data_IF_161931361861
#
_entry.id   IF_161931361861
#
_cell.length_a   1.000
_cell.length_b   1.000
_cell.length_c   1.000
_cell.angle_alpha   90.00
_cell.angle_beta   90.00
_cell.angle_gamma   90.00
#
_symmetry.space_group_name_H-M   'P 1'
#
loop_
_entity.id
_entity.type
_entity.pdbx_description
1 polymer ?
#
# COMPACT_ATOMS: atom_id res chain seq x y z
N UNK A 1 -3.84 -40.20 11.43
CA UNK A 1 -3.97 -38.73 10.41
C UNK A 1 -4.29 -37.07 10.85
N UNK A 2 -3.67 -36.84 11.77
CA UNK A 2 -4.26 -35.62 12.37
C UNK A 2 -2.96 -34.07 12.04
N UNK A 3 -2.57 -34.18 11.01
CA UNK A 3 -2.00 -32.46 10.46
C UNK A 3 -1.91 -31.76 9.40
N UNK A 4 -3.58 -32.29 8.37
CA UNK A 4 -3.82 -31.37 7.63
C UNK A 4 -5.08 -30.14 7.47
N UNK A 5 -5.81 -29.78 8.87
CA UNK A 5 -6.46 -29.28 9.01
C UNK A 5 -5.94 -27.89 9.28
N UNK A 6 -5.18 -27.96 10.26
CA UNK A 6 -4.51 -26.28 10.58
C UNK A 6 -3.34 -26.02 8.87
N UNK A 7 -3.17 -26.63 7.99
CA UNK A 7 -2.22 -26.20 7.05
C UNK A 7 -3.08 -25.63 5.96
N UNK A 8 -4.56 -26.28 5.89
CA UNK A 8 -5.56 -25.85 4.74
C UNK A 8 -6.02 -24.26 5.29
N UNK A 9 -6.48 -23.65 6.49
CA UNK A 9 -7.02 -22.78 6.90
C UNK A 9 -6.02 -22.08 6.83
N UNK A 10 -4.90 -21.87 7.34
CA UNK A 10 -3.89 -20.89 7.07
C UNK A 10 -3.42 -20.90 5.60
N UNK A 11 -3.41 -21.84 4.73
CA UNK A 11 -3.44 -21.27 3.48
C UNK A 11 -4.56 -20.90 2.39
N UNK A 12 -5.76 -20.79 3.10
CA UNK A 12 -6.53 -20.09 2.85
C UNK A 12 -7.28 -18.74 3.70
N UNK A 13 -6.60 -18.82 4.73
CA UNK A 13 -6.38 -17.47 5.53
C UNK A 13 -5.32 -16.44 4.98
N UNK A 14 -4.71 -16.90 4.25
CA UNK A 14 -3.14 -16.06 3.72
C UNK A 14 -3.93 -15.42 1.93
N UNK A 15 -4.32 -16.30 1.41
CA UNK A 15 -5.28 -16.39 0.18
C UNK A 15 -6.27 -14.94 0.13
N UNK A 16 -7.29 -15.08 1.01
CA UNK A 16 -8.16 -14.08 1.43
C UNK A 16 -7.41 -12.73 2.24
N UNK A 17 -6.09 -12.69 3.04
CA UNK A 17 -5.69 -11.78 3.70
C UNK A 17 -4.99 -11.11 1.82
N UNK A 18 -4.19 -12.00 1.15
CA UNK A 18 -3.30 -10.95 0.23
C UNK A 18 -4.61 -10.55 -0.95
N UNK A 19 -6.01 -11.27 -0.88
CA UNK A 19 -7.22 -10.79 -1.53
C UNK A 19 -7.85 -9.12 -1.10
N UNK A 20 -7.55 -9.68 0.00
CA UNK A 20 -8.20 -8.23 0.93
C UNK A 20 -7.28 -7.25 0.66
N UNK A 21 -5.88 -7.69 0.84
CA UNK A 21 -4.80 -6.39 0.37
C UNK A 21 -4.69 -5.53 -1.16
N UNK A 22 -5.04 -6.59 -2.05
CA UNK A 22 -4.99 -6.02 -3.39
C UNK A 22 -6.25 -4.97 -3.43
N UNK A 23 -7.51 -5.67 -2.95
CA UNK A 23 -8.54 -4.64 -3.06
C UNK A 23 -8.57 -3.72 -2.37
N UNK A 24 -7.86 -3.37 -1.05
CA UNK A 24 -7.84 -1.95 -0.44
C UNK A 24 -6.88 -1.25 -0.94
N UNK A 25 -5.39 -1.63 -1.85
CA UNK A 25 -4.47 -1.31 -2.32
C UNK A 25 -5.31 -0.56 -3.63
N UNK A 26 -5.77 -1.31 -4.35
CA UNK A 26 -6.87 -0.81 -5.91
C UNK A 26 -7.84 0.15 -5.17
N UNK A 27 -8.12 0.24 -4.40
CA UNK A 27 -9.22 1.73 -3.51
C UNK A 27 -8.35 2.97 -3.37
N UNK A 28 -7.12 2.61 -2.56
CA UNK A 28 -6.20 3.94 -1.80
C UNK A 28 -5.84 4.53 -3.53
N UNK A 29 -5.33 3.45 -4.70
CA UNK A 29 -5.48 4.54 -5.93
C UNK A 29 -5.91 4.90 -6.85
N UNK A 30 -7.52 4.21 -6.73
CA UNK A 30 -8.34 4.76 -7.04
C UNK A 30 -9.10 5.99 -6.92
N UNK A 31 -9.19 6.31 -5.45
CA UNK A 31 -9.67 7.47 -4.82
C UNK A 31 -8.40 8.43 -4.96
N UNK A 32 -7.22 8.12 -4.50
CA UNK A 32 -6.43 9.72 -4.87
C UNK A 32 -5.85 9.65 -6.25
N UNK A 33 -6.56 8.98 -7.22
CA UNK A 33 -5.76 8.84 -8.37
C UNK A 33 -4.43 8.80 -8.82
N UNK A 34 -3.55 7.61 -8.03
CA UNK A 34 -2.20 7.27 -8.02
C UNK A 34 -2.17 6.69 -9.40
N UNK A 35 -0.87 6.80 -9.79
CA UNK A 35 -0.24 5.83 -10.59
C UNK A 35 -0.18 4.24 -9.70
N UNK A 36 -0.81 3.42 -10.61
CA UNK A 36 -0.85 2.32 -10.00
C UNK A 36 0.19 1.58 -10.27
N UNK A 37 0.91 1.12 -11.39
CA UNK A 37 2.13 0.31 -11.25
C UNK A 37 3.14 0.78 -9.99
N UNK A 38 3.49 1.86 -10.22
CA UNK A 38 4.38 2.87 -9.50
C UNK A 38 3.86 2.43 -7.61
N UNK A 39 2.60 2.81 -6.94
CA UNK A 39 2.22 2.42 -6.05
C UNK A 39 2.10 0.56 -5.68
N UNK A 40 1.69 -0.05 -6.29
CA UNK A 40 1.97 -1.19 -6.15
C UNK A 40 3.37 -1.96 -6.04
N UNK A 41 4.31 -1.36 -6.89
CA UNK A 41 5.85 -1.63 -6.72
C UNK A 41 6.01 -0.62 -4.98
N UNK A 42 5.87 0.36 -5.07
CA UNK A 42 5.74 1.18 -3.64
C UNK A 42 5.36 0.50 -2.51
N UNK A 43 4.25 -0.53 -2.34
CA UNK A 43 3.65 -1.05 -1.08
C UNK A 43 4.72 -2.65 -1.26
N UNK A 44 4.73 -2.99 -2.77
CA UNK A 44 5.82 -4.61 -2.41
C UNK A 44 7.43 -3.97 -1.83
N UNK A 45 7.77 -3.22 -2.38
CA UNK A 45 9.24 -2.72 -1.55
C UNK A 45 8.86 -2.67 -0.27
N UNK A 46 7.79 -2.04 0.09
CA UNK A 46 7.36 -1.83 1.74
C UNK A 46 7.55 -2.99 2.70
N UNK A 47 7.11 -3.78 2.49
CA UNK A 47 6.42 -4.84 2.48
C UNK A 47 7.93 -6.09 2.42
N UNK A 48 8.81 -5.93 1.64
CA UNK A 48 9.59 -6.40 1.52
C UNK A 48 10.79 -6.09 2.44
N UNK A 49 11.03 -4.53 2.75
CA UNK A 49 11.94 -3.87 3.51
C UNK A 49 11.32 -3.79 4.60
N UNK A 50 9.98 -4.27 5.46
CA UNK A 50 9.29 -3.92 6.84
C UNK A 50 8.98 -2.50 6.90
N UNK A 51 9.01 -1.86 5.85
CA UNK A 51 8.57 -0.53 6.08
C UNK A 51 8.38 0.80 5.28
N UNK A 52 8.17 1.58 5.38
CA UNK A 52 7.07 2.80 4.19
C UNK A 52 7.89 3.80 4.37
N UNK A 53 9.07 3.68 2.70
CA UNK A 53 9.80 4.46 2.55
C UNK A 53 9.22 6.07 1.97
N UNK A 54 9.38 6.51 3.31
CA UNK A 54 9.05 8.14 3.51
C UNK A 54 9.87 9.13 2.69
N UNK A 55 11.38 8.43 2.62
CA UNK A 55 12.41 8.96 1.41
C UNK A 55 12.61 9.32 0.78
N UNK A 56 13.17 9.67 -0.43
CA UNK A 56 13.80 9.73 -1.66
C UNK A 56 12.21 10.10 -2.81
N UNK A 57 12.82 9.42 -4.05
CA UNK A 57 11.58 10.21 -5.43
C UNK A 57 10.62 8.82 -5.30
N UNK A 58 10.67 7.65 -4.60
CA UNK A 58 9.30 7.02 -5.18
C UNK A 58 7.85 7.09 -5.14
N UNK A 59 7.40 7.95 -3.82
CA UNK A 59 6.45 8.81 -3.59
C UNK A 59 6.14 9.43 -4.15
N UNK A 60 7.07 10.06 -5.35
CA UNK A 60 6.73 11.32 -5.91
C UNK A 60 6.19 10.48 -7.65
N UNK A 61 7.03 9.44 -7.51
CA UNK A 61 6.23 8.74 -9.03
C UNK A 61 4.90 7.87 -8.80
N UNK A 62 4.54 7.59 -7.30
CA UNK A 62 3.27 7.34 -7.03
C UNK A 62 2.04 8.40 -7.06
N UNK A 63 2.73 9.43 -7.02
CA UNK A 63 1.44 10.85 -6.87
C UNK A 63 1.55 10.97 -8.09
N UNK A 64 0.08 11.31 -8.56
CA UNK A 64 -0.14 11.82 -10.25
C UNK A 64 0.58 12.99 -10.51
N UNK A 65 0.89 13.50 -12.40
CA UNK A 65 1.83 14.53 -12.51
C UNK A 65 0.76 15.91 -11.90
N UNK A 66 0.90 16.42 -10.68
CA UNK A 66 0.35 17.92 -10.60
C UNK A 66 0.70 18.77 -11.25
N UNK A 67 -0.16 19.65 -11.38
CA UNK A 67 -0.09 21.10 -12.53
C UNK A 67 0.81 21.70 -11.26
N UNK A 68 2.35 21.99 -11.89
CA UNK A 68 2.89 23.22 -11.31
C UNK A 68 2.50 24.51 -11.11
N UNK A 69 1.60 24.76 -11.57
CA UNK A 69 0.85 25.91 -11.25
C UNK A 69 -0.32 25.87 -10.21
N UNK A 70 -0.45 24.77 -9.53
CA UNK A 70 -1.42 24.94 -8.56
C UNK A 70 -0.32 25.50 -7.28
N UNK A 71 -1.35 25.99 -6.16
CA UNK A 71 -0.68 27.25 -5.30
C UNK A 71 0.33 26.19 -4.72
N UNK A 72 1.73 26.92 -4.18
CA UNK A 72 2.36 25.95 -2.98
C UNK A 72 2.04 25.15 -2.33
N UNK A 73 1.90 24.48 -1.68
CA UNK A 73 1.50 23.74 -0.74
C UNK A 73 0.02 22.23 -0.78
N UNK A 74 -0.50 22.37 -1.86
CA UNK A 74 -1.39 21.24 -2.43
C UNK A 74 -0.87 20.30 -2.27
N UNK A 75 0.36 20.03 -2.90
CA UNK A 75 1.48 18.75 -3.32
C UNK A 75 1.79 18.18 -2.16
N UNK A 76 2.06 19.01 -1.39
CA UNK A 76 2.91 18.50 0.07
C UNK A 76 1.89 17.64 0.73
N UNK A 77 0.65 18.63 0.91
CA UNK A 77 -0.59 18.08 1.89
C UNK A 77 -1.10 16.70 1.43
N UNK A 78 -1.71 16.84 0.23
CA UNK A 78 -2.11 15.25 -0.15
C UNK A 78 -0.76 14.46 -0.32
N UNK A 79 0.45 14.33 -0.96
CA UNK A 79 1.51 13.69 -0.15
C UNK A 79 1.28 12.86 1.56
N UNK A 80 1.27 13.93 1.99
CA UNK A 80 1.24 13.65 3.38
C UNK A 80 0.09 12.67 3.95
N UNK A 81 -1.14 13.16 3.48
CA UNK A 81 -2.41 12.45 2.99
C UNK A 81 -2.16 10.45 3.03
N UNK A 82 -1.50 10.80 1.64
CA UNK A 82 -1.49 9.58 0.79
C UNK A 82 -0.56 8.67 1.35
N UNK A 83 0.65 9.13 2.36
CA UNK A 83 1.52 8.46 2.84
C UNK A 83 0.98 8.12 4.52
N UNK A 84 0.17 8.41 4.43
CA UNK A 84 -0.96 8.28 6.13
C UNK A 84 -1.48 7.31 5.75
N UNK A 85 -2.00 7.49 4.25
CA UNK A 85 -3.18 6.27 4.35
C UNK A 85 -2.50 4.76 4.13
N UNK A 86 -1.09 5.30 3.39
CA UNK A 86 -0.12 3.72 3.38
C UNK A 86 -0.05 3.18 4.31
N UNK A 87 0.89 4.31 5.28
CA UNK A 87 1.06 3.49 6.50
C UNK A 87 0.16 2.86 7.35
N UNK A 88 -1.11 3.24 7.32
CA UNK A 88 -2.43 2.77 7.88
C UNK A 88 -2.38 1.38 7.03
N UNK A 89 -2.85 1.41 5.89
CA UNK A 89 -2.88 -0.09 5.17
C UNK A 89 -1.22 -0.68 5.28
N UNK A 90 -0.29 -0.29 5.53
CA UNK A 90 0.85 -1.00 5.40
C UNK A 90 1.06 -1.88 7.32
N UNK A 91 0.45 -1.23 8.04
CA UNK A 91 -0.15 -1.39 9.74
C UNK A 91 -0.59 -2.17 9.90
N UNK A 92 -1.81 -2.35 9.24
CA UNK A 92 -2.99 -3.16 9.17
C UNK A 92 -2.32 -4.84 8.55
N UNK A 93 -2.11 -4.33 7.71
CA UNK A 93 -1.73 -5.86 6.49
C UNK A 93 -0.43 -6.38 7.40
N UNK A 94 0.44 -6.17 8.35
CA UNK A 94 1.84 -6.24 8.07
C UNK A 94 1.25 -7.04 9.87
N UNK A 95 0.31 -6.73 10.54
CA UNK A 95 0.19 -7.26 11.59
C UNK A 95 -0.55 -8.68 11.71
N UNK A 96 -1.62 -8.43 10.50
CA UNK A 96 -2.18 -10.18 9.70
C UNK A 96 -0.98 -10.72 9.46
N UNK A 97 0.08 -10.35 8.54
CA UNK A 97 0.74 -11.23 8.35
C UNK A 97 1.74 -12.12 9.42
N UNK A 98 1.72 -11.78 10.58
CA UNK A 98 2.86 -11.75 11.56
C UNK A 98 2.09 -13.39 12.71
#
# INVERSE_FOLDING_TARGET
>A
ESLNKQSVVDEDWQKFVEKKKIEELERIIKDENLNHDEAYRFIENAFRDGSISTTGTAMTKVLPPVSRFLKTGERTKKRETIIEKFNRFFERFFDIAK
#
